data_IF_114422953078
#
_entry.id   IF_114422953078
#
_cell.length_a   1.000
_cell.length_b   1.000
_cell.length_c   1.000
_cell.angle_alpha   90.00
_cell.angle_beta   90.00
_cell.angle_gamma   90.00
#
_symmetry.space_group_name_H-M   'P 1'
#
loop_
_entity.id
_entity.type
_entity.pdbx_description
1 polymer ?
#
# COMPACT_ATOMS: atom_id res chain seq x y z
N UNK A 1 -8.42 13.94 8.69
CA UNK A 1 -8.66 13.30 10.40
C UNK A 1 -7.86 11.83 10.15
N UNK A 2 -6.49 12.08 10.78
CA UNK A 2 -6.03 10.60 10.84
C UNK A 2 -6.54 10.00 11.87
N UNK A 3 -7.63 9.11 11.61
CA UNK A 3 -7.99 8.33 12.97
C UNK A 3 -7.05 7.64 13.02
N UNK A 4 -6.03 7.18 13.99
CA UNK A 4 -4.98 6.22 14.51
C UNK A 4 -6.36 5.19 15.08
N UNK A 5 -6.84 4.11 14.45
CA UNK A 5 -7.92 3.00 14.81
C UNK A 5 -7.13 2.23 16.15
N UNK A 6 -7.26 2.43 17.49
CA UNK A 6 -6.94 1.33 18.43
C UNK A 6 -7.41 -0.09 18.00
N UNK A 7 -6.18 -0.41 17.25
CA UNK A 7 -6.14 -2.25 17.26
C UNK A 7 -7.70 -3.18 17.03
N UNK A 8 -7.91 -3.25 16.26
CA UNK A 8 -9.15 -4.12 15.70
C UNK A 8 -8.39 -5.75 15.05
N UNK A 9 -8.78 -6.32 16.89
CA UNK A 9 -7.94 -7.41 16.18
C UNK A 9 -7.25 -7.49 14.71
N UNK A 10 -5.62 -7.49 15.05
CA UNK A 10 -5.00 -7.77 14.02
C UNK A 10 -5.09 -8.46 12.65
N UNK A 11 -5.87 -7.49 12.10
CA UNK A 11 -6.08 -8.31 10.20
C UNK A 11 -4.51 -8.15 9.75
N UNK A 12 -3.96 -9.26 9.62
CA UNK A 12 -2.87 -8.95 8.43
C UNK A 12 -2.89 -7.50 7.47
N UNK A 13 -1.52 -7.09 7.58
CA UNK A 13 -1.53 -6.09 6.48
C UNK A 13 -2.04 -6.19 5.30
N UNK A 14 -1.62 -7.48 4.91
CA UNK A 14 -1.96 -8.12 3.70
C UNK A 14 -3.46 -7.55 3.31
N UNK A 15 -4.44 -7.87 4.15
CA UNK A 15 -5.72 -8.32 4.27
C UNK A 15 -6.09 -6.83 4.09
N UNK A 16 -5.44 -5.75 4.63
CA UNK A 16 -5.88 -4.52 4.84
C UNK A 16 -6.43 -3.84 3.74
N UNK A 17 -4.73 -4.17 2.86
CA UNK A 17 -4.21 -3.72 1.39
C UNK A 17 -5.70 -4.50 0.70
N UNK A 18 -5.85 -5.20 0.74
CA UNK A 18 -7.02 -5.97 -0.05
C UNK A 18 -8.32 -5.61 0.10
N UNK A 19 -8.59 -5.16 0.77
CA UNK A 19 -9.64 -4.32 1.59
C UNK A 19 -10.06 -2.83 0.69
N UNK A 20 -9.36 -2.49 0.55
CA UNK A 20 -8.90 -0.74 0.03
C UNK A 20 -9.60 -1.17 -1.46
N UNK A 21 -10.02 0.29 -2.15
CA UNK A 21 -10.73 0.25 -3.04
C UNK A 21 -9.42 0.82 -3.97
N UNK A 22 -9.45 0.58 -5.58
CA UNK A 22 -8.43 0.78 -6.17
C UNK A 22 -7.65 2.45 -6.18
N UNK A 23 -8.92 3.09 -6.19
CA UNK A 23 -8.29 4.94 -5.77
C UNK A 23 -7.81 4.74 -4.64
N UNK A 24 -8.41 4.22 -3.54
CA UNK A 24 -8.18 4.15 -2.16
C UNK A 24 -6.86 3.75 -2.14
N UNK A 25 -6.33 2.48 -2.53
CA UNK A 25 -4.99 2.22 -2.80
C UNK A 25 -3.73 2.82 -3.16
N UNK A 26 -4.12 3.41 -4.43
CA UNK A 26 -3.20 4.49 -5.29
C UNK A 26 -2.99 6.00 -4.07
N UNK A 27 -4.33 6.40 -3.35
CA UNK A 27 -4.04 7.59 -2.95
C UNK A 27 -2.92 7.00 -1.48
N UNK A 28 -3.16 6.29 -0.55
CA UNK A 28 -2.70 5.16 0.45
C UNK A 28 -0.92 5.36 -0.35
N UNK A 29 -0.97 4.72 -1.23
CA UNK A 29 0.66 4.71 -1.74
C UNK A 29 1.44 6.12 -1.98
N UNK A 30 0.64 6.68 -2.71
CA UNK A 30 1.66 8.09 -2.76
C UNK A 30 1.83 8.32 -1.05
N UNK A 31 0.92 8.28 -0.48
CA UNK A 31 0.96 9.21 0.72
C UNK A 31 1.90 7.94 1.22
N UNK A 32 2.30 7.28 1.83
CA UNK A 32 3.82 6.22 2.17
C UNK A 32 4.45 7.08 1.39
N UNK A 33 5.17 7.02 -0.01
CA UNK A 33 6.14 7.64 -0.40
C UNK A 33 6.34 9.20 -0.05
N UNK A 34 5.42 9.95 0.26
CA UNK A 34 5.46 11.18 1.12
C UNK A 34 6.27 11.25 1.82
N UNK A 35 5.52 10.37 2.76
CA UNK A 35 6.30 10.07 3.92
C UNK A 35 7.67 9.77 4.21
N UNK A 36 8.14 8.82 3.51
CA UNK A 36 9.40 8.45 3.23
C UNK A 36 10.41 9.06 2.70
N UNK A 37 10.29 9.74 1.67
CA UNK A 37 10.55 10.68 1.44
C UNK A 37 11.11 11.96 2.62
N UNK A 38 10.09 12.38 3.08
CA UNK A 38 10.05 13.38 4.00
C UNK A 38 11.04 12.65 5.64
N UNK A 39 11.09 11.69 5.76
CA UNK A 39 11.88 10.68 7.16
C UNK A 39 13.13 10.84 6.78
N UNK A 40 13.35 10.59 5.40
CA UNK A 40 14.96 10.04 5.12
C UNK A 40 15.39 11.51 4.45
N UNK A 41 14.78 12.69 4.77
CA UNK A 41 15.58 14.08 4.68
C UNK A 41 16.08 14.21 6.00
N UNK A 42 15.84 13.61 6.83
CA UNK A 42 15.66 13.55 8.55
C UNK A 42 16.95 12.92 8.97
N UNK A 43 16.63 11.95 8.62
CA UNK A 43 17.87 10.37 8.83
C UNK A 43 17.47 9.16 7.81
N UNK A 44 18.89 8.74 7.70
CA UNK A 44 18.91 7.23 6.57
C UNK A 44 18.46 6.17 7.51
N UNK A 45 16.83 6.29 7.73
CA UNK A 45 16.29 5.07 8.42
C UNK A 45 16.03 4.37 7.26
N UNK A 46 17.18 2.92 7.04
CA UNK A 46 16.56 1.81 6.32
C UNK A 46 16.02 0.79 7.38
N UNK A 47 14.53 1.03 7.61
CA UNK A 47 14.28 -0.13 8.31
C UNK A 47 13.61 -1.53 7.39
N UNK A 48 14.33 -2.62 7.88
CA UNK A 48 13.85 -3.41 6.94
C UNK A 48 11.76 -3.76 6.83
N UNK A 49 11.50 -3.28 7.62
CA UNK A 49 9.76 -3.53 7.89
C UNK A 49 9.36 -2.37 6.83
N UNK A 50 10.20 -1.45 6.27
CA UNK A 50 9.22 -0.63 5.66
C UNK A 50 9.61 -1.35 3.99
N UNK A 51 10.44 -2.12 3.79
CA UNK A 51 10.31 -2.81 2.78
C UNK A 51 9.31 -3.46 2.13
N UNK A 52 8.65 -4.13 3.63
CA UNK A 52 7.72 -5.44 3.63
C UNK A 52 6.81 -4.58 3.33
N UNK A 53 5.87 -3.50 3.85
CA UNK A 53 4.85 -3.05 3.47
C UNK A 53 4.60 -2.58 2.15
N UNK A 54 5.79 -2.10 1.92
CA UNK A 54 6.03 -1.87 0.09
C UNK A 54 5.97 -2.66 -0.91
N UNK A 55 6.21 -3.59 -0.40
CA UNK A 55 6.23 -5.31 -1.58
C UNK A 55 4.53 -5.50 -1.60
N UNK A 56 3.77 -5.79 -0.34
CA UNK A 56 2.58 -5.94 -0.66
C UNK A 56 1.78 -5.22 -0.80
N UNK A 57 1.64 -3.73 -0.76
CA UNK A 57 1.31 -2.55 -2.35
C UNK A 57 1.29 -2.62 -3.44
N UNK A 58 2.81 -3.15 -4.08
CA UNK A 58 2.94 -3.11 -5.34
C UNK A 58 2.76 -4.35 -5.77
N UNK A 59 2.43 -5.58 -4.98
CA UNK A 59 2.06 -7.07 -5.47
C UNK A 59 0.10 -6.79 -5.53
N UNK A 60 0.13 -6.29 -5.03
CA UNK A 60 -1.37 -5.98 -4.96
C UNK A 60 -1.99 -5.01 -6.09
N UNK A 61 -1.45 -3.67 -6.37
CA UNK A 61 -1.30 -3.13 -7.63
C UNK A 61 -1.16 -3.93 -8.59
N UNK A 62 0.04 -4.37 -8.76
CA UNK A 62 0.12 -5.86 -10.12
C UNK A 62 -0.58 -6.33 -10.45
N UNK A 63 -1.10 -7.20 -9.36
CA UNK A 63 -2.01 -8.21 -9.46
C UNK A 63 -3.75 -7.67 -9.94
N UNK A 64 -3.75 -6.51 -9.70
CA UNK A 64 -5.30 -5.82 -10.34
C UNK A 64 -4.64 -4.83 -11.15
N UNK A 65 -3.63 -4.79 -11.73
CA UNK A 65 -3.57 -4.14 -12.67
C UNK A 65 -3.34 -5.19 -14.11
N UNK A 66 -3.07 -6.65 -13.79
CA UNK A 66 -3.24 -8.03 -14.41
C UNK A 66 -4.37 -8.10 -14.70
N UNK A 67 -5.21 -7.81 -13.79
CA UNK A 67 -6.84 -8.32 -13.81
C UNK A 67 -7.59 -8.05 -15.02
N UNK A 68 -7.09 -6.38 -14.85
CA UNK A 68 -7.83 -5.47 -15.44
C UNK A 68 -7.18 -5.75 -16.85
N UNK A 69 -5.73 -5.89 -17.53
CA UNK A 69 -5.41 -6.62 -18.44
C UNK A 69 -6.18 -7.27 -19.36
N UNK A 70 -6.26 -8.44 -18.05
CA UNK A 70 -6.98 -10.06 -18.41
C UNK A 70 -8.54 -9.97 -19.06
N UNK A 71 -9.54 -8.62 -18.02
CA UNK A 71 -10.35 -8.36 -18.60
C UNK A 71 -11.03 -7.81 -19.95
N UNK A 72 -9.63 -6.55 -20.17
CA UNK A 72 -9.92 -5.91 -21.25
C UNK A 72 -9.93 -6.88 -22.58
N UNK A 73 -8.63 -7.93 -22.13
CA UNK A 73 -8.47 -8.32 -23.77
C UNK A 73 -9.53 -9.66 -24.02
N UNK A 74 -10.70 -9.83 -23.53
CA UNK A 74 -11.96 -10.45 -23.46
C UNK A 74 -12.96 -9.98 -24.56
N UNK A 75 -12.49 -8.89 -24.42
CA UNK A 75 -13.64 -8.02 -25.59
C UNK A 75 -13.12 -7.64 -27.25
#
# INVERSE_FOLDING_TARGET
MANILPFPEETPLAMQIKSLGDEELLDFWEETQFLERFLKEGAPVQNQDSMQYEKLILQELQLRSCRRCAATAQL
#
